data_IF_277238911817
#
_entry.id   IF_277238911817
#
_cell.length_a   1.000
_cell.length_b   1.000
_cell.length_c   1.000
_cell.angle_alpha   90.00
_cell.angle_beta   90.00
_cell.angle_gamma   90.00
#
_symmetry.space_group_name_H-M   'P 1'
#
loop_
_entity.id
_entity.type
_entity.pdbx_description
1 polymer ?
#
# COMPACT_ATOMS: atom_id res chain seq x y z
N UNK A 1 57.13 27.46 36.90
CA UNK A 1 58.23 27.32 35.73
C UNK A 1 57.88 26.03 35.58
N UNK A 2 57.65 25.97 34.06
CA UNK A 2 56.93 24.77 33.50
C UNK A 2 57.86 24.69 32.14
N UNK A 3 58.42 24.19 31.53
CA UNK A 3 59.11 24.06 30.09
C UNK A 3 58.23 23.30 29.38
N UNK A 4 57.26 24.00 28.36
CA UNK A 4 57.28 23.21 27.25
C UNK A 4 58.65 22.78 26.09
N UNK A 5 58.05 21.72 25.79
CA UNK A 5 58.75 21.57 24.94
C UNK A 5 58.77 21.51 23.43
N UNK A 6 59.56 22.30 22.53
CA UNK A 6 59.13 22.61 20.91
C UNK A 6 59.85 21.95 20.73
N UNK A 7 59.32 20.65 19.96
CA UNK A 7 60.00 19.74 18.57
C UNK A 7 60.33 20.81 17.65
N UNK A 8 61.06 20.99 16.83
CA UNK A 8 60.88 21.66 15.33
C UNK A 8 60.55 21.18 14.33
N UNK A 9 59.53 22.17 13.56
CA UNK A 9 58.99 21.34 12.32
C UNK A 9 59.77 20.59 11.28
N UNK A 10 59.71 19.64 10.58
CA UNK A 10 60.08 18.75 10.20
C UNK A 10 60.19 19.57 8.45
N UNK A 11 61.45 19.59 8.00
CA UNK A 11 61.59 20.50 7.14
C UNK A 11 61.14 19.82 5.31
N UNK A 12 59.95 19.82 4.52
CA UNK A 12 60.46 19.15 3.34
C UNK A 12 58.80 18.48 2.59
N UNK A 13 57.34 19.26 3.22
CA UNK A 13 56.96 18.76 2.70
C UNK A 13 56.21 20.40 1.72
N UNK A 14 55.49 20.14 0.63
CA UNK A 14 55.15 21.14 -0.51
C UNK A 14 54.10 21.50 0.63
N UNK A 15 53.79 22.88 0.38
CA UNK A 15 52.64 23.63 1.00
C UNK A 15 51.70 22.88 0.46
N UNK A 16 50.36 22.19 0.62
CA UNK A 16 49.26 21.64 0.05
C UNK A 16 48.57 22.77 0.20
N UNK A 17 48.36 23.45 -1.02
CA UNK A 17 47.73 25.19 -1.05
C UNK A 17 46.12 24.81 -0.59
N UNK A 18 45.81 25.27 0.49
CA UNK A 18 44.72 24.82 1.25
C UNK A 18 43.46 25.33 0.60
N UNK A 19 42.97 23.92 0.14
CA UNK A 19 42.03 24.21 -0.88
C UNK A 19 40.87 25.07 -0.16
N UNK A 20 40.63 26.79 -0.71
CA UNK A 20 39.58 27.43 -0.08
C UNK A 20 38.36 26.79 -1.27
N UNK A 21 37.53 26.21 -0.14
CA UNK A 21 36.00 25.86 -0.20
C UNK A 21 35.45 27.09 0.26
N UNK A 22 34.68 27.50 -1.09
CA UNK A 22 33.67 28.57 -1.24
C UNK A 22 32.41 27.77 -0.72
N UNK A 23 31.91 27.88 -0.07
CA UNK A 23 30.43 27.35 0.20
C UNK A 23 29.67 28.21 -0.42
N UNK A 24 28.71 27.34 -1.43
CA UNK A 24 27.57 27.71 -2.03
C UNK A 24 26.41 28.46 -1.08
N UNK A 25 25.97 29.54 -0.81
CA UNK A 25 24.74 29.61 -0.40
C UNK A 25 23.74 29.23 -0.79
N UNK A 26 22.44 28.65 -1.42
CA UNK A 26 21.25 28.84 -1.62
C UNK A 26 19.72 28.77 -1.13
N UNK A 27 19.01 29.40 -1.49
CA UNK A 27 17.61 29.51 -1.08
C UNK A 27 17.33 27.95 -0.94
N UNK A 28 17.17 27.49 -1.92
CA UNK A 28 16.92 26.00 -2.53
C UNK A 28 18.27 25.11 -1.69
N UNK A 29 17.23 24.33 -1.01
CA UNK A 29 18.55 23.21 0.12
C UNK A 29 18.92 22.50 -0.76
N UNK A 30 18.83 21.85 -1.94
CA UNK A 30 19.33 20.91 -2.86
C UNK A 30 20.69 21.65 -3.55
N UNK A 31 20.73 23.09 -3.84
CA UNK A 31 21.37 23.60 -4.24
C UNK A 31 22.62 24.12 -3.65
N UNK A 32 22.46 24.48 -1.86
CA UNK A 32 23.33 24.72 -1.37
C UNK A 32 24.44 23.36 -0.91
N UNK A 33 25.64 23.71 -0.81
CA UNK A 33 26.29 22.49 -0.09
C UNK A 33 26.10 22.21 0.79
N UNK A 34 26.35 23.10 2.24
CA UNK A 34 25.97 22.50 3.28
C UNK A 34 24.66 22.04 3.66
N UNK A 35 23.89 22.35 3.02
CA UNK A 35 22.51 21.75 3.19
C UNK A 35 22.49 20.44 2.65
N UNK A 36 22.96 20.33 1.44
CA UNK A 36 22.86 19.42 0.89
C UNK A 36 23.66 18.21 1.73
N UNK A 37 24.84 17.91 2.09
CA UNK A 37 25.49 17.60 2.74
C UNK A 37 24.88 17.08 3.79
N UNK A 38 24.08 17.54 4.52
CA UNK A 38 23.46 17.37 5.67
C UNK A 38 22.65 16.61 5.36
N UNK A 39 21.65 17.04 4.39
CA UNK A 39 20.76 16.10 4.10
C UNK A 39 21.32 14.49 3.59
N UNK A 40 21.94 14.47 3.14
CA UNK A 40 22.76 13.17 3.10
C UNK A 40 22.95 12.57 4.31
N UNK A 41 23.67 13.28 5.18
CA UNK A 41 24.28 12.48 5.98
C UNK A 41 22.82 11.88 7.04
N UNK A 42 21.50 12.89 7.11
CA UNK A 42 20.59 12.15 7.44
C UNK A 42 19.98 10.62 6.79
N UNK A 43 20.29 10.74 5.32
CA UNK A 43 19.97 9.72 4.43
C UNK A 43 20.48 8.85 4.72
N UNK A 44 21.37 8.71 5.23
CA UNK A 44 22.49 7.35 5.36
C UNK A 44 22.15 7.15 6.57
N UNK A 45 21.86 7.52 7.93
CA UNK A 45 21.47 7.28 9.33
C UNK A 45 20.26 6.49 8.83
N UNK A 46 18.94 7.31 8.36
CA UNK A 46 17.79 7.18 7.77
C UNK A 46 18.50 5.30 7.44
N UNK A 47 18.73 5.23 5.98
CA UNK A 47 19.02 4.03 5.45
C UNK A 47 19.82 2.73 6.45
N UNK A 48 20.53 3.63 7.42
CA UNK A 48 20.93 2.13 8.38
C UNK A 48 20.02 1.56 9.03
N UNK A 49 18.97 2.51 9.57
CA UNK A 49 17.93 1.88 10.53
C UNK A 49 17.10 1.18 10.47
N UNK A 50 16.98 -0.50 10.90
CA UNK A 50 15.85 -1.33 10.51
C UNK A 50 14.54 -1.09 10.54
N UNK A 51 14.40 -0.06 11.24
CA UNK A 51 12.95 0.30 10.96
C UNK A 51 12.38 1.84 10.03
N UNK A 52 12.80 1.70 9.01
CA UNK A 52 12.38 1.91 7.91
C UNK A 52 11.18 1.51 6.94
N UNK A 53 10.51 1.82 6.69
CA UNK A 53 9.54 1.33 5.99
C UNK A 53 10.21 0.38 4.28
N UNK A 54 9.71 -0.90 4.68
CA UNK A 54 9.84 -1.53 3.42
C UNK A 54 9.99 -1.37 1.93
N UNK A 55 8.65 -0.26 1.60
CA UNK A 55 8.59 1.04 0.71
C UNK A 55 10.06 1.17 0.47
N UNK A 56 11.12 1.69 0.83
CA UNK A 56 12.39 2.27 0.89
C UNK A 56 13.09 1.58 0.80
N UNK A 57 13.39 0.09 0.90
CA UNK A 57 14.56 -0.73 1.21
C UNK A 57 14.01 -2.25 0.57
N UNK A 58 13.00 -2.23 -0.15
CA UNK A 58 13.00 -3.68 -0.50
C UNK A 58 11.20 -3.29 -1.67
N UNK A 59 11.98 -4.60 -3.32
CA UNK A 59 11.53 -4.23 -4.58
C UNK A 59 10.96 -5.48 -4.44
N UNK A 60 9.41 -5.82 -5.12
CA UNK A 60 8.84 -7.01 -5.45
C UNK A 60 9.46 -7.51 -7.01
N UNK A 61 10.44 -8.59 -6.79
CA UNK A 61 10.93 -9.40 -8.22
C UNK A 61 9.98 -10.59 -7.87
N UNK A 62 8.94 -10.91 -8.99
CA UNK A 62 7.72 -11.57 -9.47
C UNK A 62 7.03 -11.79 -7.93
N UNK A 63 6.90 -12.73 -6.60
CA UNK A 63 6.42 -12.78 -5.75
C UNK A 63 7.21 -12.68 -4.86
N UNK A 64 8.52 -12.59 -4.81
CA UNK A 64 9.75 -12.43 -3.53
C UNK A 64 9.71 -10.91 -3.20
N UNK A 65 9.99 -10.48 -2.10
CA UNK A 65 10.45 -9.40 -1.76
C UNK A 65 11.82 -9.12 -1.44
N UNK A 66 13.04 -8.42 -2.49
CA UNK A 66 14.20 -8.50 -2.38
C UNK A 66 14.90 -7.43 -1.85
N UNK A 67 15.61 -7.09 -0.97
CA UNK A 67 16.30 -6.10 -0.51
C UNK A 67 17.26 -5.31 -1.69
N UNK A 68 17.06 -4.14 -1.47
CA UNK A 68 17.64 -3.08 -2.47
C UNK A 68 19.19 -2.95 -1.94
N UNK A 69 20.24 -2.67 -2.62
CA UNK A 69 21.62 -2.21 -2.81
C UNK A 69 21.39 -1.04 -1.65
N UNK A 70 22.74 -1.06 -0.78
CA UNK A 70 22.60 0.34 -0.14
C UNK A 70 22.23 1.47 0.03
N UNK A 71 23.35 1.75 -1.41
CA UNK A 71 23.43 2.95 -2.16
C UNK A 71 21.87 3.25 -3.03
N UNK A 72 21.04 2.94 -3.64
CA UNK A 72 19.91 2.66 -4.03
C UNK A 72 19.08 3.03 -1.93
N UNK A 73 18.80 2.11 -1.32
CA UNK A 73 18.23 2.41 0.13
C UNK A 73 18.92 4.22 0.35
N UNK A 74 19.60 4.38 0.53
CA UNK A 74 20.15 6.05 0.41
C UNK A 74 19.87 6.83 -0.50
N UNK A 75 19.42 6.40 -1.64
CA UNK A 75 19.05 7.73 -2.58
C UNK A 75 17.40 7.67 -2.30
N UNK A 76 16.94 6.57 -1.85
CA UNK A 76 15.38 6.63 -1.74
C UNK A 76 14.94 7.28 -0.33
N UNK A 77 15.78 7.17 0.40
CA UNK A 77 15.45 8.00 2.04
C UNK A 77 15.99 9.36 1.64
N UNK A 78 17.16 9.63 1.06
CA UNK A 78 17.42 11.30 0.37
C UNK A 78 15.99 11.82 -0.18
N UNK A 79 15.19 10.94 -1.34
CA UNK A 79 14.47 12.20 -1.52
C UNK A 79 13.11 11.93 -0.08
N UNK A 80 13.07 11.23 0.48
CA UNK A 80 12.23 11.21 1.64
C UNK A 80 12.99 12.73 2.26
N UNK A 81 13.86 12.57 2.31
CA UNK A 81 14.70 13.80 3.01
C UNK A 81 14.72 14.71 2.73
N UNK A 82 14.78 15.28 1.18
CA UNK A 82 14.81 16.71 0.39
C UNK A 82 13.18 16.69 0.46
N UNK A 83 12.44 15.39 0.20
CA UNK A 83 10.57 16.43 0.34
C UNK A 83 10.16 16.96 2.14
N UNK A 84 10.92 16.54 2.78
CA UNK A 84 10.43 16.87 3.90
C UNK A 84 10.87 18.42 4.49
N UNK A 85 12.43 18.29 3.57
CA UNK A 85 13.04 19.77 4.12
C UNK A 85 12.24 20.84 3.44
N UNK A 86 11.71 20.19 2.23
CA UNK A 86 10.60 21.40 1.37
C UNK A 86 9.39 21.39 2.03
N UNK A 87 8.73 20.79 2.90
CA UNK A 87 7.48 21.03 3.82
C UNK A 87 7.86 21.74 5.20
N UNK A 88 9.01 21.61 5.99
CA UNK A 88 9.93 21.77 6.96
C UNK A 88 9.10 21.10 8.28
N UNK A 89 9.18 19.58 7.72
CA UNK A 89 8.84 18.15 8.40
C UNK A 89 10.19 17.64 8.91
N UNK A 90 9.79 16.40 9.89
CA UNK A 90 10.53 15.70 10.27
C UNK A 90 10.87 14.30 9.32
N UNK A 91 11.91 14.21 9.00
CA UNK A 91 12.37 13.01 8.02
C UNK A 91 11.51 11.55 8.14
N UNK A 92 12.11 11.28 9.23
CA UNK A 92 11.67 9.84 10.43
C UNK A 92 9.92 10.02 10.29
N UNK A 93 9.24 11.15 10.92
CA UNK A 93 7.82 11.43 10.32
C UNK A 93 7.21 10.84 9.03
N UNK A 94 8.14 11.66 8.46
CA UNK A 94 7.21 11.90 6.60
C UNK A 94 7.47 10.34 6.47
N UNK A 95 8.98 9.57 6.58
CA UNK A 95 9.14 8.29 5.90
C UNK A 95 8.07 7.14 6.29
N UNK A 96 7.52 7.53 7.52
CA UNK A 96 6.51 6.38 8.14
C UNK A 96 5.37 6.26 6.76
N UNK A 97 5.01 7.76 6.31
CA UNK A 97 3.74 7.43 5.82
C UNK A 97 3.90 7.64 4.00
N UNK A 98 5.12 6.76 3.62
CA UNK A 98 5.38 6.71 2.52
C UNK A 98 4.91 5.13 1.83
N UNK A 99 4.81 5.29 0.32
CA UNK A 99 4.59 4.05 -0.36
C UNK A 99 4.92 4.07 -1.35
N UNK A 100 5.34 2.89 -2.32
CA UNK A 100 5.75 3.20 -3.87
C UNK A 100 4.95 2.33 -4.29
N UNK A 101 3.77 3.12 -5.48
CA UNK A 101 3.14 2.63 -6.45
C UNK A 101 3.42 2.64 -7.59
N UNK A 102 3.26 1.86 -8.42
CA UNK A 102 3.97 1.47 -9.92
C UNK A 102 5.13 2.41 -10.11
N UNK A 103 5.89 1.98 -8.96
CA UNK A 103 7.81 2.75 -9.30
C UNK A 103 7.80 4.33 -8.69
N UNK A 104 6.28 4.38 -8.36
CA UNK A 104 6.18 6.45 -8.14
C UNK A 104 6.42 6.15 -6.65
N UNK A 105 7.31 7.09 -5.89
CA UNK A 105 6.81 7.28 -4.77
C UNK A 105 5.60 8.23 -3.95
N UNK A 106 4.77 7.69 -3.30
CA UNK A 106 3.35 8.17 -3.26
C UNK A 106 3.51 8.40 -1.41
N UNK A 107 2.56 9.42 -0.97
CA UNK A 107 2.46 9.85 0.15
C UNK A 107 0.72 9.72 0.94
N UNK A 108 0.88 9.43 2.24
CA UNK A 108 -0.51 8.90 2.25
C UNK A 108 -1.31 10.19 2.59
N UNK A 109 -2.52 10.28 2.48
CA UNK A 109 -3.59 11.70 2.38
C UNK A 109 -3.65 12.36 3.36
N UNK A 110 -3.35 11.37 4.76
CA UNK A 110 -3.40 12.05 5.99
C UNK A 110 -1.85 13.03 6.22
N UNK A 111 -1.03 12.55 5.76
CA UNK A 111 0.47 13.48 5.30
C UNK A 111 0.00 14.88 4.59
N UNK A 112 -0.88 14.97 3.62
CA UNK A 112 -0.88 16.24 2.50
C UNK A 112 -1.60 17.26 3.72
N UNK A 113 -2.63 17.07 4.69
CA UNK A 113 -3.61 17.50 5.23
C UNK A 113 -2.49 18.22 6.56
N UNK A 114 -1.27 17.19 7.33
CA UNK A 114 -0.58 17.88 8.11
C UNK A 114 0.58 18.54 7.36
N UNK A 115 0.67 18.75 6.09
CA UNK A 115 1.50 19.27 5.43
C UNK A 115 1.04 21.22 4.97
N UNK A 116 -0.26 20.74 5.01
CA UNK A 116 -0.90 22.11 4.68
C UNK A 116 -1.15 22.52 5.72
N UNK A 117 -1.73 22.40 6.79
CA UNK A 117 -1.64 23.16 8.19
C UNK A 117 0.08 23.67 8.76
N UNK A 118 1.11 22.58 8.30
CA UNK A 118 2.29 23.54 8.75
C UNK A 118 2.83 24.25 7.49
N UNK A 119 2.30 24.36 6.18
CA UNK A 119 3.11 25.14 5.10
C UNK A 119 1.95 26.51 5.08
N UNK A 120 0.76 26.25 5.42
CA UNK A 120 -0.08 27.94 5.50
C UNK A 120 -0.54 28.30 6.94
N UNK A 121 -0.48 27.37 7.56
CA UNK A 121 -1.11 27.58 9.02
C UNK A 121 -2.59 27.62 9.05
N UNK A 122 -3.21 26.83 7.85
CA UNK A 122 -4.51 26.80 7.89
C UNK A 122 -5.24 25.32 7.68
N UNK A 123 -5.83 25.23 8.35
CA UNK A 123 -6.55 24.19 8.75
C UNK A 123 -7.95 23.80 7.85
N UNK A 124 -8.09 23.27 6.67
CA UNK A 124 -9.03 23.19 6.08
C UNK A 124 -10.54 22.22 6.94
N UNK A 125 -11.86 23.11 6.84
CA UNK A 125 -12.90 22.70 7.38
C UNK A 125 -13.68 22.00 5.98
N UNK A 126 -14.09 20.77 6.57
CA UNK A 126 -15.29 19.83 5.83
C UNK A 126 -16.28 20.19 6.43
N UNK A 127 -17.04 19.69 5.56
CA UNK A 127 -18.57 19.52 6.02
C UNK A 127 -19.40 18.10 5.08
N UNK A 128 -19.77 16.89 5.96
CA UNK A 128 -20.28 15.92 5.15
C UNK A 128 -21.92 16.09 4.78
N UNK A 129 -22.27 15.49 4.32
CA UNK A 129 -23.67 15.61 3.76
C UNK A 129 -24.24 14.60 3.06
N UNK A 130 -25.37 14.03 3.12
CA UNK A 130 -25.62 12.68 2.18
C UNK A 130 -26.06 11.27 3.41
N UNK A 131 -27.13 10.45 2.82
CA UNK A 131 -27.03 9.20 3.45
C UNK A 131 -25.70 8.63 3.16
N UNK A 132 -25.19 7.66 4.04
CA UNK A 132 -24.20 6.52 3.93
C UNK A 132 -24.47 6.03 2.39
N UNK A 133 -22.98 6.07 2.17
CA UNK A 133 -23.29 5.46 0.70
C UNK A 133 -22.93 5.92 -0.40
N UNK A 134 -23.16 5.63 -1.51
CA UNK A 134 -22.78 6.63 -3.21
C UNK A 134 -23.10 8.13 -2.90
N UNK A 135 -23.88 8.25 -2.13
CA UNK A 135 -24.72 9.99 -1.52
C UNK A 135 -23.88 10.47 -1.34
N UNK A 136 -22.92 10.00 -0.55
CA UNK A 136 -22.12 10.93 0.92
C UNK A 136 -21.26 11.56 0.06
N UNK A 137 -21.46 13.03 0.60
CA UNK A 137 -20.39 14.59 -0.43
C UNK A 137 -20.17 14.72 0.92
N UNK A 138 -18.88 15.33 0.57
CA UNK A 138 -17.65 16.55 1.41
C UNK A 138 -17.94 17.33 1.11
N UNK A 139 -17.74 18.43 1.63
CA UNK A 139 -17.68 20.11 0.92
C UNK A 139 -16.52 20.61 1.66
N UNK A 140 -15.42 20.94 1.28
CA UNK A 140 -13.74 21.59 1.81
C UNK A 140 -13.74 23.20 1.12
N UNK A 141 -13.55 23.87 2.51
CA UNK A 141 -13.38 25.13 2.51
C UNK A 141 -12.21 25.74 3.28
N UNK A 142 -11.52 26.89 3.30
CA UNK A 142 -10.59 27.43 3.44
C UNK A 142 -11.04 28.53 5.19
N UNK A 143 -12.58 28.32 4.90
CA UNK A 143 -13.08 28.81 5.90
C UNK A 143 -14.45 28.15 6.81
N UNK A 144 -14.56 29.07 7.65
CA UNK A 144 -15.94 28.19 8.23
C UNK A 144 -16.92 27.64 8.15
N UNK A 145 -18.02 27.16 8.29
CA UNK A 145 -19.18 26.79 7.18
C UNK A 145 -20.46 27.48 8.68
N UNK A 146 -20.61 28.41 7.89
CA UNK A 146 -21.78 29.05 8.88
C UNK A 146 -22.92 28.28 8.02
N UNK A 147 -24.04 28.49 9.46
CA UNK A 147 -25.20 28.38 9.19
C UNK A 147 -26.44 29.08 7.63
N UNK A 148 -25.85 30.22 7.11
CA UNK A 148 -26.53 30.58 6.05
C UNK A 148 -25.45 29.94 5.26
N UNK A 149 -24.04 29.42 4.88
CA UNK A 149 -23.46 28.65 4.05
C UNK A 149 -23.85 27.40 3.29
N UNK A 150 -24.37 26.40 4.71
CA UNK A 150 -24.65 25.29 4.94
C UNK A 150 -26.58 25.27 4.31
N UNK A 151 -27.05 26.12 4.21
CA UNK A 151 -28.51 26.53 3.58
C UNK A 151 -28.37 26.34 1.96
N UNK A 152 -26.87 26.40 1.61
CA UNK A 152 -27.03 27.29 0.64
C UNK A 152 -25.59 25.97 -0.25
N UNK A 153 -25.71 25.00 -0.11
CA UNK A 153 -24.54 23.88 0.09
C UNK A 153 -25.30 22.96 -1.16
N UNK A 154 -24.92 22.71 -2.78
CA UNK A 154 -25.59 21.94 -3.68
C UNK A 154 -24.19 21.67 -3.96
N UNK A 155 -24.09 20.44 -5.05
CA UNK A 155 -23.46 20.30 -5.56
C UNK A 155 -22.35 21.39 -6.41
N UNK A 156 -21.03 20.90 -6.33
CA UNK A 156 -20.24 22.24 -7.97
C UNK A 156 -20.73 23.83 -7.28
N UNK A 157 -21.10 23.75 -5.89
CA UNK A 157 -20.92 25.32 -5.32
C UNK A 157 -20.00 25.87 -5.05
N UNK A 158 -19.87 27.26 -5.74
CA UNK A 158 -18.77 27.89 -5.58
C UNK A 158 -19.32 29.53 -4.77
N UNK A 159 -18.42 30.14 -3.52
CA UNK A 159 -18.43 31.07 -3.04
C UNK A 159 -17.10 31.88 -3.58
N UNK A 160 -17.59 33.62 -4.06
CA UNK A 160 -16.70 34.49 -3.96
C UNK A 160 -15.33 34.53 -3.04
N UNK A 161 -16.20 34.50 -1.86
CA UNK A 161 -15.10 34.80 -0.11
C UNK A 161 -14.48 33.28 0.04
N UNK A 162 -14.61 32.87 -0.57
CA UNK A 162 -14.11 30.94 -0.17
C UNK A 162 -13.42 30.30 -0.90
N UNK A 163 -12.52 29.62 -0.63
CA UNK A 163 -11.79 28.78 -1.54
C UNK A 163 -12.51 27.13 -1.40
N UNK A 164 -13.37 26.48 -2.43
CA UNK A 164 -14.13 25.85 -2.18
C UNK A 164 -14.06 24.60 -3.11
N UNK A 165 -14.19 23.19 -2.31
CA UNK A 165 -13.81 21.95 -3.62
C UNK A 165 -15.27 20.90 -3.06
N UNK A 166 -15.67 20.40 -3.64
CA UNK A 166 -16.36 19.40 -3.02
C UNK A 166 -16.58 18.05 -3.94
N UNK A 167 -17.12 16.85 -3.22
CA UNK A 167 -17.40 15.95 -4.38
C UNK A 167 -17.66 14.26 -3.27
N UNK A 168 -18.10 13.46 -4.40
CA UNK A 168 -19.38 12.36 -3.35
C UNK A 168 -18.58 11.04 -3.63
N UNK A 169 -18.56 9.96 -2.93
CA UNK A 169 -18.45 8.72 -2.90
C UNK A 169 -18.74 8.39 -4.25
N UNK A 170 -19.52 8.43 -4.76
CA UNK A 170 -20.00 8.05 -6.37
C UNK A 170 -19.28 8.49 -7.39
N UNK A 171 -18.82 9.86 -7.09
CA UNK A 171 -17.42 10.44 -8.42
C UNK A 171 -16.16 10.04 -8.03
N UNK A 172 -16.12 9.67 -6.80
CA UNK A 172 -14.56 9.62 -6.16
C UNK A 172 -14.45 8.48 -6.04
N UNK A 173 -14.94 6.98 -5.74
CA UNK A 173 -14.81 5.92 -5.41
C UNK A 173 -14.09 5.14 -6.38
N UNK A 174 -12.74 4.60 -6.10
CA UNK A 174 -12.26 3.35 -6.87
C UNK A 174 -12.80 2.00 -6.64
N UNK A 175 -12.51 1.05 -7.95
CA UNK A 175 -13.72 -0.06 -7.99
C UNK A 175 -11.97 -0.81 -8.04
N UNK A 176 -12.28 -2.02 -7.60
CA UNK A 176 -11.05 -3.55 -7.34
C UNK A 176 -10.93 -3.78 -6.25
N UNK A 177 -10.08 -4.64 -6.42
CA UNK A 177 -9.55 -5.64 -5.51
C UNK A 177 -8.84 -5.18 -4.30
N UNK A 178 -8.43 -4.14 -4.76
CA UNK A 178 -7.11 -2.94 -3.58
C UNK A 178 -7.26 -1.72 -3.54
N UNK A 179 -9.27 -1.61 -4.11
CA UNK A 179 -9.95 -0.08 -3.73
C UNK A 179 -9.85 0.43 -2.43
N UNK A 180 -9.26 1.44 -1.70
CA UNK A 180 -9.18 1.51 -0.25
C UNK A 180 -10.61 2.27 -0.03
N UNK A 181 -11.52 2.36 -0.73
CA UNK A 181 -12.88 3.04 -0.53
C UNK A 181 -13.64 2.13 -0.28
N UNK A 182 -14.27 1.54 1.28
CA UNK A 182 -15.42 0.81 1.63
C UNK A 182 -16.35 1.75 2.51
N UNK A 183 -17.60 1.05 2.86
CA UNK A 183 -18.68 1.63 3.52
C UNK A 183 -18.29 2.42 4.62
N UNK A 184 -17.32 1.17 5.40
CA UNK A 184 -16.91 2.10 6.83
C UNK A 184 -15.48 3.25 6.56
N UNK A 185 -14.87 3.37 5.36
CA UNK A 185 -14.08 4.41 5.44
C UNK A 185 -14.46 5.42 4.13
N UNK A 186 -15.32 5.59 4.05
CA UNK A 186 -16.12 6.66 3.27
C UNK A 186 -15.77 8.18 3.49
N UNK A 187 -16.17 8.54 4.87
CA UNK A 187 -15.68 9.71 5.11
C UNK A 187 -14.05 10.12 5.34
N UNK A 188 -13.35 8.67 5.71
CA UNK A 188 -12.32 8.83 6.28
C UNK A 188 -11.47 9.54 4.16
N UNK A 189 -11.90 8.52 3.30
CA UNK A 189 -11.66 8.94 1.92
C UNK A 189 -11.91 10.21 1.53
N UNK A 190 -13.18 10.65 1.11
CA UNK A 190 -13.59 12.29 1.30
C UNK A 190 -12.63 13.09 1.58
N UNK A 191 -12.37 12.79 3.06
CA UNK A 191 -11.34 13.95 3.50
C UNK A 191 -10.21 13.91 2.73
N UNK A 192 -9.62 12.82 2.27
CA UNK A 192 -8.02 12.34 2.33
C UNK A 192 -7.91 13.21 0.50
N UNK A 193 -8.70 12.82 0.16
CA UNK A 193 -9.01 12.85 -1.74
C UNK A 193 -9.66 13.98 -1.71
N UNK A 194 -10.26 15.16 -0.95
CA UNK A 194 -10.90 16.07 -1.43
C UNK A 194 -9.55 17.14 -0.50
N UNK A 195 -9.18 16.99 0.03
CA UNK A 195 -7.84 17.93 0.50
C UNK A 195 -6.60 17.71 0.00
N UNK A 196 -6.23 16.80 -1.26
CA UNK A 196 -5.75 16.57 -1.81
C UNK A 196 -5.99 17.22 -3.70
N UNK A 197 -7.67 17.23 -3.51
CA UNK A 197 -7.58 18.17 -4.85
C UNK A 197 -7.96 19.48 -4.40
N UNK A 198 -8.44 19.73 -3.54
CA UNK A 198 -8.48 21.42 -3.25
C UNK A 198 -7.03 21.94 -3.20
N UNK A 199 -5.95 20.84 -2.42
CA UNK A 199 -4.44 20.95 -2.79
C UNK A 199 -3.90 21.78 -3.70
N UNK A 200 -4.42 20.51 -4.98
CA UNK A 200 -4.10 20.45 -6.33
C UNK A 200 -4.10 21.88 -7.15
N UNK A 201 -5.70 22.20 -6.76
CA UNK A 201 -6.20 23.29 -7.61
C UNK A 201 -5.83 25.01 -6.73
N UNK A 202 -5.95 24.98 -5.72
CA UNK A 202 -5.33 26.35 -5.19
C UNK A 202 -4.07 26.84 -4.69
N UNK A 203 -3.31 25.43 -4.24
CA UNK A 203 -1.82 25.02 -3.59
C UNK A 203 -1.20 24.41 -4.38
N UNK A 204 -0.42 24.47 -5.35
CA UNK A 204 -0.30 23.33 -6.49
C UNK A 204 1.24 22.86 -5.84
N UNK A 205 1.84 24.19 -5.27
CA UNK A 205 3.25 24.64 -4.95
C UNK A 205 3.61 23.65 -4.09
N UNK A 206 2.65 23.12 -2.88
CA UNK A 206 2.69 22.00 -1.95
C UNK A 206 2.95 20.89 -2.58
N UNK A 207 1.91 20.54 -3.57
CA UNK A 207 1.64 19.08 -4.38
C UNK A 207 2.91 18.98 -5.27
N UNK A 208 3.47 19.97 -5.30
CA UNK A 208 4.70 19.65 -6.63
C UNK A 208 5.79 18.24 -6.89
N UNK A 209 4.76 17.52 -7.64
CA UNK A 209 5.87 16.09 -7.43
C UNK A 209 5.28 15.16 -6.44
N UNK A 210 4.49 15.60 -5.56
CA UNK A 210 3.66 14.74 -4.75
C UNK A 210 2.54 13.65 -5.50
N UNK A 211 2.77 12.56 -5.00
CA UNK A 211 1.17 11.57 -5.63
C UNK A 211 1.20 11.12 -4.23
N UNK A 212 -0.68 10.68 -4.15
CA UNK A 212 -0.92 9.72 -3.33
C UNK A 212 -1.57 8.28 -3.70
N UNK A 213 -1.38 7.01 -2.70
CA UNK A 213 -1.36 6.21 -3.39
C UNK A 213 -2.86 5.80 -4.32
N UNK A 214 -3.56 6.67 -3.54
CA UNK A 214 -5.37 6.37 -4.14
C UNK A 214 -5.46 7.45 -5.77
N UNK A 215 -4.95 8.11 -5.64
CA UNK A 215 -4.50 9.25 -6.77
C UNK A 215 -3.92 8.22 -7.91
N UNK A 216 -2.70 7.16 -7.44
CA UNK A 216 -2.42 6.11 -8.42
C UNK A 216 -2.81 4.89 -9.01
N UNK A 217 -3.69 4.81 -8.14
CA UNK A 217 -4.83 3.75 -8.79
C UNK A 217 -6.20 4.82 -9.71
N UNK A 218 -6.50 5.58 -9.41
CA UNK A 218 -7.36 6.33 -10.06
C UNK A 218 -6.75 6.75 -11.83
N UNK A 219 -5.22 6.88 -11.63
CA UNK A 219 -4.15 7.08 -12.64
C UNK A 219 -4.97 5.53 -13.86
N UNK A 220 -3.93 4.56 -12.85
CA UNK A 220 -4.00 3.65 -13.41
C UNK A 220 -5.49 2.41 -13.76
N UNK A 221 -6.64 3.18 -13.24
CA UNK A 221 -7.97 2.85 -13.72
C UNK A 221 -8.04 3.44 -15.30
N UNK A 222 -8.10 4.86 -15.44
CA UNK A 222 -8.09 5.96 -16.50
C UNK A 222 -7.07 4.99 -17.80
N UNK A 223 -5.88 4.55 -17.49
CA UNK A 223 -5.34 3.84 -18.45
C UNK A 223 -5.57 2.68 -18.64
N UNK A 224 -6.35 2.07 -17.97
CA UNK A 224 -6.90 0.91 -18.68
C UNK A 224 -8.29 0.90 -19.05
N UNK A 225 -8.67 1.89 -18.81
CA UNK A 225 -10.05 1.89 -19.20
C UNK A 225 -9.75 2.53 -20.63
N UNK A 226 -8.57 3.69 -20.90
CA UNK A 226 -8.45 4.03 -22.29
C UNK A 226 -7.79 2.64 -23.50
N UNK A 227 -7.13 1.97 -22.36
CA UNK A 227 -6.24 0.57 -23.15
C UNK A 227 -7.27 -0.53 -23.51
N UNK A 228 -8.61 -0.27 -23.26
CA UNK A 228 -10.07 -1.17 -23.42
C UNK A 228 -10.34 -1.06 -24.97
N UNK A 229 -9.51 -1.95 -25.55
CA UNK A 229 -9.97 -1.90 -27.53
C UNK A 229 -11.37 -2.40 -27.13
N UNK A 230 -12.22 -1.96 -27.96
CA UNK A 230 -13.86 -2.59 -27.96
C UNK A 230 -13.56 -4.13 -28.39
N UNK A 231 -13.63 -4.99 -28.23
CA UNK A 231 -13.82 -6.40 -28.70
C UNK A 231 -15.42 -6.31 -29.12
N UNK A 232 -15.85 -5.63 -30.04
CA UNK A 232 -16.54 -5.81 -30.62
C UNK A 232 -17.20 -6.98 -31.03
N UNK A 233 -17.77 -7.98 -30.72
CA UNK A 233 -17.97 -9.14 -31.25
C UNK A 233 -18.35 -8.85 -32.69
N UNK A 234 -18.10 -9.82 -33.76
CA UNK A 234 -18.01 -9.35 -35.39
C UNK A 234 -20.11 -9.63 -35.36
N UNK A 235 -19.73 -8.87 -35.84
CA UNK A 235 -21.30 -9.27 -36.24
C UNK A 235 -21.70 -10.79 -36.93
N UNK A 236 -22.86 -11.24 -36.74
CA UNK A 236 -22.94 -12.27 -37.23
C UNK A 236 -22.96 -12.30 -39.11
N UNK A 237 -23.33 -11.01 -39.44
CA UNK A 237 -22.87 -11.01 -40.64
C UNK A 237 -21.69 -11.05 -41.33
N UNK A 238 -20.75 -10.28 -40.57
CA UNK A 238 -19.21 -10.11 -40.88
C UNK A 238 -18.58 -11.93 -40.58
N UNK A 239 -19.33 -12.64 -40.18
CA UNK A 239 -18.82 -14.25 -39.84
C UNK A 239 -19.09 -14.89 -40.67
N UNK A 240 -19.96 -14.32 -41.38
CA UNK A 240 -20.96 -15.39 -42.70
C UNK A 240 -20.01 -14.95 -43.71
N UNK A 241 -19.68 -13.39 -44.45
CA UNK A 241 -19.24 -12.91 -45.18
C UNK A 241 -17.68 -13.25 -45.39
N UNK A 242 -17.02 -13.49 -44.05
CA UNK A 242 -15.04 -13.70 -44.15
C UNK A 242 -14.42 -15.18 -44.74
N UNK A 243 -15.04 -16.30 -44.76
CA UNK A 243 -15.17 -17.52 -44.76
C UNK A 243 -14.57 -17.77 -46.54
N UNK A 244 -13.75 -17.53 -46.12
CA UNK A 244 -12.46 -17.94 -47.44
C UNK A 244 -12.41 -19.27 -47.44
N UNK A 245 -12.67 -20.14 -48.32
CA UNK A 245 -11.89 -21.72 -48.53
C UNK A 245 -10.36 -22.11 -48.05
N UNK A 246 -10.29 -22.87 -47.05
CA UNK A 246 -9.13 -23.44 -46.40
C UNK A 246 -8.20 -24.12 -47.62
N UNK A 247 -7.78 -23.34 -48.43
CA UNK A 247 -6.61 -24.60 -48.90
C UNK A 247 -5.40 -24.97 -48.29
N UNK A 248 -5.77 -26.29 -48.44
CA UNK A 248 -4.83 -27.48 -47.30
C UNK A 248 -3.11 -27.40 -47.96
N UNK A 249 -2.51 -26.77 -48.39
CA UNK A 249 -0.74 -26.81 -48.86
C UNK A 249 -0.06 -27.44 -47.33
N UNK A 250 0.39 -28.57 -47.34
CA UNK A 250 0.70 -29.55 -46.51
C UNK A 250 2.59 -29.87 -46.75
N UNK A 251 3.06 -29.01 -45.81
CA UNK A 251 4.69 -29.39 -46.01
C UNK A 251 4.77 -28.77 -44.20
N UNK A 252 5.94 -29.84 -43.64
CA UNK A 252 6.28 -30.03 -42.56
C UNK A 252 7.79 -29.15 -41.79
N UNK A 253 7.98 -28.91 -41.03
CA UNK A 253 9.45 -28.70 -40.54
C UNK A 253 9.80 -26.93 -39.99
N UNK A 254 10.10 -27.01 -38.66
CA UNK A 254 10.69 -25.95 -38.69
C UNK A 254 11.86 -25.56 -38.73
N UNK A 255 12.66 -25.07 -40.08
CA UNK A 255 13.77 -25.15 -40.43
C UNK A 255 14.81 -23.71 -39.61
N UNK A 256 16.12 -24.52 -39.64
CA UNK A 256 17.30 -24.32 -39.28
C UNK A 256 17.88 -22.59 -39.41
N UNK A 257 17.36 -21.83 -40.65
CA UNK A 257 18.04 -20.93 -40.96
C UNK A 257 17.50 -19.59 -40.52
N UNK A 258 15.91 -19.66 -39.94
CA UNK A 258 15.55 -18.87 -39.32
C UNK A 258 16.15 -17.69 -38.25
N UNK A 259 16.69 -18.80 -37.52
CA UNK A 259 17.97 -18.55 -36.31
C UNK A 259 19.18 -18.06 -36.42
N UNK A 260 19.58 -18.10 -38.07
CA UNK A 260 21.15 -17.23 -37.95
C UNK A 260 21.24 -15.92 -38.82
N UNK A 261 20.07 -15.45 -38.89
CA UNK A 261 19.39 -14.03 -39.31
C UNK A 261 19.38 -12.85 -38.18
N UNK A 262 20.08 -13.36 -36.88
CA UNK A 262 20.11 -12.37 -36.12
C UNK A 262 21.68 -11.67 -35.44
N UNK A 263 22.24 -13.30 -35.69
CA UNK A 263 23.83 -13.19 -35.48
C UNK A 263 24.92 -11.87 -36.22
N UNK A 264 24.49 -11.46 -37.06
CA UNK A 264 25.25 -10.77 -37.69
C UNK A 264 24.92 -9.19 -38.69
N UNK A 265 24.95 -8.56 -37.52
CA UNK A 265 25.26 -7.08 -37.85
C UNK A 265 26.15 -6.05 -36.66
N UNK A 266 27.42 -5.99 -36.45
CA UNK A 266 28.00 -4.81 -36.06
C UNK A 266 28.45 -4.03 -37.05
N UNK A 267 28.51 -2.72 -37.15
CA UNK A 267 30.15 -1.82 -37.02
C UNK A 267 29.43 -0.54 -36.34
N UNK A 268 30.71 0.34 -35.82
CA UNK A 268 32.47 0.21 -36.04
C UNK A 268 32.20 1.52 -35.12
N UNK A 269 33.80 1.42 -35.27
CA UNK A 269 34.48 2.31 -34.23
C UNK A 269 34.77 3.28 -34.14
N UNK A 270 35.06 4.35 -33.36
CA UNK A 270 35.48 5.65 -32.93
C UNK A 270 36.67 5.57 -31.99
N UNK A 271 38.00 5.98 -32.39
CA UNK A 271 39.25 5.58 -31.72
C UNK A 271 39.31 6.63 -30.60
N UNK A 272 40.03 6.75 -29.69
CA UNK A 272 40.21 7.75 -28.97
C UNK A 272 41.69 7.91 -28.99
N UNK A 273 42.84 8.85 -27.89
CA UNK A 273 43.57 8.79 -28.13
C UNK A 273 44.34 8.09 -26.69
N UNK A 274 45.34 7.52 -26.63
CA UNK A 274 46.30 6.79 -25.72
C UNK A 274 46.96 8.41 -24.86
N UNK A 275 46.78 7.90 -23.97
CA UNK A 275 48.20 7.62 -23.24
C UNK A 275 48.20 7.17 -22.13
N UNK A 276 49.63 6.46 -21.54
CA UNK A 276 49.89 4.91 -20.55
C UNK A 276 50.62 6.05 -19.42
N UNK A 277 49.65 5.12 -18.27
CA UNK A 277 50.14 4.62 -17.22
C UNK A 277 51.17 5.00 -15.70
N UNK A 278 51.10 4.48 -15.25
CA UNK A 278 51.13 3.05 -14.54
C UNK A 278 51.33 2.89 -12.58
N UNK A 279 50.51 1.84 -12.43
CA UNK A 279 50.64 1.25 -11.04
C UNK A 279 50.19 1.97 -10.01
N UNK A 280 49.20 1.43 -8.11
CA UNK A 280 49.86 0.49 -7.78
C UNK A 280 48.59 -0.36 -6.68
N UNK A 281 48.20 -1.52 -7.29
CA UNK A 281 47.28 -2.73 -6.31
C UNK A 281 47.96 -2.24 -4.66
N UNK A 282 46.98 -2.33 -3.66
CA UNK A 282 47.41 -2.65 -2.56
C UNK A 282 46.09 -2.46 -1.86
N UNK A 283 46.54 -3.76 -0.73
CA UNK A 283 45.63 -4.02 0.60
C UNK A 283 43.81 -3.68 0.50
N UNK A 284 43.56 -5.26 0.42
CA UNK A 284 43.27 -5.60 1.83
C UNK A 284 42.01 -5.44 2.60
N UNK A 285 41.03 -6.15 2.39
CA UNK A 285 39.67 -5.91 3.45
C UNK A 285 40.10 -6.34 4.58
N UNK A 286 40.02 -6.55 6.32
CA UNK A 286 39.68 -7.21 7.22
C UNK A 286 38.25 -7.21 7.80
N UNK A 287 37.20 -7.91 7.98
CA UNK A 287 36.32 -8.72 8.86
C UNK A 287 37.17 -8.95 9.83
N UNK A 288 36.51 -9.44 11.39
CA UNK A 288 36.19 -8.64 12.36
C UNK A 288 37.05 -9.36 13.12
N UNK A 289 36.75 -8.13 14.71
CA UNK A 289 37.86 -8.41 15.80
C UNK A 289 36.60 -8.67 16.66
N UNK A 290 36.30 -9.50 17.56
CA UNK A 290 35.12 -9.67 18.57
C UNK A 290 35.69 -9.30 19.87
N UNK A 291 35.39 -8.38 20.99
CA UNK A 291 35.90 -8.62 21.85
C UNK A 291 34.42 -7.90 23.12
N UNK A 292 33.84 -8.63 23.55
CA UNK A 292 33.70 -9.01 24.84
C UNK A 292 32.34 -7.83 25.61
N UNK A 293 31.69 -8.52 26.51
CA UNK A 293 30.49 -8.07 26.57
C UNK A 293 30.55 -7.38 28.62
N UNK A 294 30.73 -5.98 29.00
CA UNK A 294 30.02 -5.79 30.18
C UNK A 294 29.09 -4.35 30.24
N UNK A 295 27.79 -5.47 30.52
CA UNK A 295 27.12 -5.12 32.07
C UNK A 295 26.97 -3.56 32.61
N UNK A 296 25.95 -3.26 32.19
CA UNK A 296 25.77 -2.09 33.37
C UNK A 296 24.12 -2.52 33.13
N UNK A 297 23.20 -2.58 34.33
CA UNK A 297 22.11 -2.93 34.92
C UNK A 297 21.03 -1.93 35.47
N UNK A 298 19.80 -1.88 35.43
CA UNK A 298 18.83 -1.46 35.64
C UNK A 298 18.09 -0.11 35.81
N UNK A 299 17.49 -0.22 34.48
CA UNK A 299 16.36 0.29 34.86
C UNK A 299 14.94 -0.74 34.57
N UNK A 300 13.98 -0.54 35.89
CA UNK A 300 12.80 -1.41 35.94
C UNK A 300 11.84 -0.57 35.07
N UNK A 301 11.18 -2.05 34.00
CA UNK A 301 9.75 -1.40 32.97
C UNK A 301 8.96 -2.01 33.55
N UNK A 302 7.91 -1.04 34.09
CA UNK A 302 6.32 -1.40 34.94
C UNK A 302 5.67 -0.15 35.11
N UNK A 303 5.54 0.75 33.85
CA UNK A 303 4.75 1.78 33.53
C UNK A 303 3.57 1.81 32.10
N UNK A 304 4.17 0.77 31.22
CA UNK A 304 3.77 1.07 30.02
C UNK A 304 2.17 0.11 29.97
N UNK A 305 2.32 -0.85 30.68
CA UNK A 305 1.45 -2.60 30.09
C UNK A 305 0.11 -1.94 30.87
N UNK A 306 -0.04 -1.07 31.86
CA UNK A 306 -1.33 -0.71 32.07
C UNK A 306 -2.17 0.22 30.81
N UNK A 307 -1.87 0.99 29.85
CA UNK A 307 -2.94 1.62 29.10
C UNK A 307 -2.90 0.55 28.04
N UNK A 308 -2.76 -0.49 27.77
CA UNK A 308 -2.91 -1.28 26.74
C UNK A 308 -4.04 -2.45 27.10
N UNK A 309 -4.16 -2.25 28.50
CA UNK A 309 -5.22 -3.69 28.54
C UNK A 309 -6.73 -2.63 28.94
N UNK A 310 -6.77 -1.62 29.05
CA UNK A 310 -8.18 -0.72 29.87
C UNK A 310 -8.79 -0.87 28.31
N UNK A 311 -8.32 -0.68 27.37
CA UNK A 311 -9.03 -0.78 25.91
C UNK A 311 -9.79 -1.51 25.43
N UNK A 312 -9.04 -2.60 25.69
CA UNK A 312 -9.70 -4.44 25.22
C UNK A 312 -10.65 -4.75 26.04
N UNK A 313 -10.99 -4.16 27.23
CA UNK A 313 -12.11 -4.70 28.09
C UNK A 313 -13.75 -3.75 27.79
N UNK A 314 -12.89 -2.50 27.47
CA UNK A 314 -14.29 -1.62 26.80
C UNK A 314 -14.69 -2.00 25.20
N UNK A 315 -13.80 -2.13 24.29
CA UNK A 315 -14.33 -3.36 23.24
C UNK A 315 -15.19 -4.53 23.18
N UNK A 316 -15.20 -4.95 24.30
CA UNK A 316 -15.91 -6.31 24.80
C UNK A 316 -17.46 -5.78 25.36
N UNK A 317 -17.49 -4.73 26.30
CA UNK A 317 -19.04 -4.37 26.38
C UNK A 317 -19.93 -4.13 25.48
N UNK A 318 -19.54 -3.34 24.04
CA UNK A 318 -20.56 -3.00 23.29
C UNK A 318 -20.74 -4.06 22.46
N UNK A 319 -20.59 -4.73 22.39
CA UNK A 319 -20.75 -5.83 21.52
C UNK A 319 -21.72 -6.71 22.06
N UNK A 320 -22.70 -6.79 22.98
CA UNK A 320 -24.12 -7.11 23.05
C UNK A 320 -25.31 -6.48 22.87
N UNK A 321 -25.14 -5.28 21.86
CA UNK A 321 -26.46 -4.43 21.35
C UNK A 321 -26.56 -3.83 19.98
N UNK A 322 -25.62 -4.80 19.42
CA UNK A 322 -26.61 -4.80 18.19
C UNK A 322 -26.96 -6.42 17.52
N UNK A 323 -27.85 -6.80 18.04
CA UNK A 323 -28.71 -7.88 17.28
C UNK A 323 -29.60 -7.68 16.93
N UNK A 324 -29.78 -8.48 15.04
CA UNK A 324 -30.90 -8.91 14.36
C UNK A 324 -31.69 -8.05 14.26
N UNK A 325 -31.46 -7.35 13.02
CA UNK A 325 -32.93 -7.15 11.63
C UNK A 325 -31.78 -8.03 10.31
N UNK A 326 -31.50 -9.04 10.30
CA UNK A 326 -32.09 -9.35 8.46
C UNK A 326 -31.57 -10.74 7.90
N UNK A 327 -31.92 -11.96 9.63
CA UNK A 327 -32.10 -12.88 9.12
C UNK A 327 -33.67 -13.62 8.89
N UNK A 328 -34.14 -13.16 8.75
CA UNK A 328 -35.54 -13.69 8.97
C UNK A 328 -36.62 -13.69 7.27
N UNK A 329 -35.72 -13.86 6.63
CA UNK A 329 -36.21 -14.25 5.33
C UNK A 329 -36.19 -14.68 4.07
N UNK A 330 -34.99 -15.79 4.06
CA UNK A 330 -34.64 -16.82 3.57
C UNK A 330 -35.58 -17.72 2.61
N UNK A 331 -35.78 -17.49 1.67
CA UNK A 331 -36.83 -18.90 1.06
C UNK A 331 -36.72 -20.13 0.96
N UNK A 332 -37.89 -21.02 1.43
CA UNK A 332 -37.67 -22.27 2.13
C UNK A 332 -36.82 -23.05 0.99
N UNK A 333 -36.30 -23.12 0.02
CA UNK A 333 -35.84 -23.62 -0.25
C UNK A 333 -34.06 -23.92 -0.29
N UNK A 334 -33.88 -22.29 -0.15
CA UNK A 334 -32.74 -21.64 -0.22
C UNK A 334 -32.22 -21.68 1.43
N UNK A 335 -33.06 -21.96 2.16
CA UNK A 335 -33.00 -22.57 3.76
C UNK A 335 -32.50 -24.21 3.84
N UNK A 336 -32.84 -24.75 2.93
CA UNK A 336 -32.89 -26.07 2.74
C UNK A 336 -31.16 -26.26 2.77
N UNK A 337 -31.01 -25.58 1.24
CA UNK A 337 -29.67 -25.93 0.69
C UNK A 337 -28.62 -25.48 1.93
N UNK A 338 -28.60 -24.00 2.36
CA UNK A 338 -27.78 -23.87 3.46
C UNK A 338 -27.66 -25.04 4.57
N UNK A 339 -28.80 -25.00 5.31
CA UNK A 339 -28.80 -25.81 5.70
C UNK A 339 -27.80 -27.41 5.93
N UNK A 340 -27.89 -28.10 4.06
CA UNK A 340 -27.38 -28.95 4.00
C UNK A 340 -26.01 -28.40 3.61
N UNK A 341 -25.48 -27.43 3.11
CA UNK A 341 -24.14 -26.84 3.25
C UNK A 341 -22.84 -26.61 4.55
N UNK A 342 -24.04 -25.98 5.42
CA UNK A 342 -23.22 -26.01 7.02
C UNK A 342 -23.35 -27.67 7.35
N UNK A 343 -24.01 -28.35 7.13
CA UNK A 343 -23.89 -29.97 7.59
C UNK A 343 -22.61 -30.33 7.30
N UNK A 344 -22.66 -30.51 5.93
CA UNK A 344 -21.42 -31.17 5.06
C UNK A 344 -20.12 -31.02 5.25
N UNK A 345 -19.93 -29.25 5.57
CA UNK A 345 -18.65 -28.31 5.77
C UNK A 345 -18.43 -29.04 7.47
N UNK A 346 -19.65 -28.87 8.22
CA UNK A 346 -18.94 -29.45 9.68
C UNK A 346 -18.86 -30.94 9.72
N UNK A 347 -19.44 -31.47 9.46
CA UNK A 347 -18.90 -33.14 9.05
C UNK A 347 -17.56 -33.25 8.89
N UNK A 348 -17.13 -32.51 7.75
CA UNK A 348 -16.05 -32.39 7.06
C UNK A 348 -15.01 -31.49 8.26
N UNK A 349 -15.33 -30.75 8.91
CA UNK A 349 -14.50 -30.14 9.82
C UNK A 349 -14.40 -31.06 11.22
N UNK A 350 -15.18 -31.66 11.23
CA UNK A 350 -15.36 -32.89 12.19
C UNK A 350 -14.75 -34.33 12.45
N UNK A 351 -14.11 -34.42 10.79
CA UNK A 351 -13.53 -35.36 10.60
C UNK A 351 -12.04 -35.86 11.43
N UNK A 352 -11.67 -37.28 11.10
CA UNK A 352 -10.76 -37.66 12.35
C UNK A 352 -9.56 -37.65 11.63
N UNK A 353 -9.14 -37.19 10.25
CA UNK A 353 -8.33 -36.90 9.01
C UNK A 353 -7.38 -35.77 9.55
N UNK A 354 -6.02 -36.05 9.34
CA UNK A 354 -5.12 -34.94 9.73
C UNK A 354 -5.75 -33.48 8.94
N UNK A 355 -5.39 -32.23 10.02
CA UNK A 355 -5.71 -30.84 9.49
C UNK A 355 -5.69 -30.50 8.13
N UNK A 356 -4.69 -31.16 7.42
CA UNK A 356 -4.30 -30.44 5.88
C UNK A 356 -5.58 -30.99 5.14
N UNK A 357 -5.33 -32.68 5.43
CA UNK A 357 -6.32 -32.88 4.19
C UNK A 357 -7.82 -33.07 4.54
N UNK A 358 -8.32 -32.42 5.38
CA UNK A 358 -9.65 -32.25 6.18
C UNK A 358 -9.98 -30.23 5.69
N UNK A 359 -8.40 -29.53 5.30
CA UNK A 359 -8.67 -28.50 4.61
C UNK A 359 -8.70 -28.58 3.31
N UNK A 360 -8.31 -29.64 2.54
CA UNK A 360 -8.50 -29.77 1.20
C UNK A 360 -9.79 -29.90 0.90
N UNK A 361 -10.42 -31.17 1.29
CA UNK A 361 -11.67 -31.66 1.65
C UNK A 361 -12.56 -30.21 1.71
N UNK A 362 -11.88 -30.09 2.54
CA UNK A 362 -13.02 -28.25 2.87
C UNK A 362 -13.24 -27.40 1.88
N UNK A 363 -11.89 -27.13 1.18
CA UNK A 363 -11.64 -26.29 -0.21
C UNK A 363 -12.43 -26.97 -1.87
N UNK A 364 -12.29 -28.85 -1.65
CA UNK A 364 -12.75 -29.06 -2.86
C UNK A 364 -14.43 -28.77 -2.67
N UNK A 365 -14.60 -28.98 -0.95
CA UNK A 365 -16.71 -29.19 -0.90
C UNK A 365 -17.06 -27.79 -1.21
N UNK A 366 -15.97 -26.64 -1.08
CA UNK A 366 -16.67 -25.04 -1.42
C UNK A 366 -16.74 -24.84 -2.77
N UNK A 367 -15.93 -25.55 -3.66
CA UNK A 367 -15.83 -25.26 -5.34
C UNK A 367 -17.08 -26.10 -5.50
N UNK A 368 -17.11 -27.26 -5.12
CA UNK A 368 -18.56 -27.64 -5.39
C UNK A 368 -19.93 -27.07 -5.00
N UNK A 369 -20.40 -26.26 -4.13
CA UNK A 369 -21.17 -25.21 -3.26
C UNK A 369 -21.18 -24.33 -3.94
N UNK A 370 -20.42 -23.94 -4.52
CA UNK A 370 -20.08 -22.52 -5.60
C UNK A 370 -21.46 -22.77 -6.89
N UNK A 371 -21.13 -23.80 -7.34
CA UNK A 371 -22.15 -24.12 -8.29
C UNK A 371 -24.07 -24.13 -7.86
N UNK A 372 -23.86 -24.54 -6.90
CA UNK A 372 -25.42 -24.63 -5.82
C UNK A 372 -25.49 -23.51 -5.74
N UNK A 373 -24.89 -23.06 -4.84
CA UNK A 373 -25.25 -21.52 -4.52
C UNK A 373 -24.88 -20.17 -4.76
N UNK A 374 -25.09 -19.83 -6.13
CA UNK A 374 -24.73 -18.74 -7.10
C UNK A 374 -24.88 -17.42 -6.81
N UNK A 375 -25.99 -17.55 -5.94
CA UNK A 375 -26.42 -16.12 -5.76
C UNK A 375 -26.36 -15.88 -3.76
N UNK A 376 -25.67 -16.42 -3.56
CA UNK A 376 -25.97 -16.85 -1.74
C UNK A 376 -24.12 -16.83 -1.48
N UNK A 377 -23.30 -16.16 -2.04
CA UNK A 377 -21.54 -16.75 -2.08
C UNK A 377 -20.96 -16.09 -0.92
N UNK A 378 -21.96 -15.16 -0.62
CA UNK A 378 -21.50 -14.23 1.14
C UNK A 378 -21.80 -15.71 2.22
N UNK A 379 -22.86 -16.10 2.70
CA UNK A 379 -23.34 -17.57 3.73
C UNK A 379 -22.78 -18.21 3.41
N UNK A 380 -22.15 -19.25 1.72
CA UNK A 380 -20.93 -20.11 1.63
C UNK A 380 -19.87 -19.37 2.68
N UNK A 381 -19.60 -18.43 2.36
CA UNK A 381 -18.06 -17.99 2.57
C UNK A 381 -18.06 -18.18 4.20
N UNK A 382 -19.14 -17.52 4.92
CA UNK A 382 -19.07 -17.53 6.43
C UNK A 382 -18.98 -19.36 6.44
N UNK A 383 -19.98 -19.88 6.28
CA UNK A 383 -20.12 -21.84 6.70
C UNK A 383 -18.62 -21.77 6.47
N UNK A 384 -17.73 -21.77 5.78
CA UNK A 384 -16.47 -22.21 5.21
C UNK A 384 -15.38 -21.75 6.49
N UNK A 385 -15.60 -20.13 6.79
CA UNK A 385 -14.46 -19.39 7.36
C UNK A 385 -14.75 -20.32 9.02
N UNK A 386 -16.00 -20.30 9.09
CA UNK A 386 -16.57 -21.15 10.67
C UNK A 386 -15.64 -22.72 10.87
N UNK A 387 -15.98 -23.49 9.60
CA UNK A 387 -15.62 -24.62 9.45
C UNK A 387 -14.35 -24.93 9.61
N UNK A 388 -13.56 -24.03 8.61
CA UNK A 388 -11.69 -24.18 8.99
C UNK A 388 -11.37 -23.50 10.26
N UNK A 389 -12.26 -22.63 10.90
CA UNK A 389 -11.92 -22.74 11.82
C UNK A 389 -11.89 -23.53 13.57
N UNK A 390 -12.61 -24.39 12.80
CA UNK A 390 -12.83 -25.98 13.63
C UNK A 390 -11.47 -26.98 13.31
N UNK A 391 -11.24 -26.80 12.01
CA UNK A 391 -10.04 -27.25 11.48
C UNK A 391 -8.95 -27.05 12.11
N UNK A 392 -8.83 -25.90 12.41
CA UNK A 392 -7.51 -24.87 12.89
C UNK A 392 -7.55 -24.92 14.05
N UNK A 393 -8.61 -25.49 15.11
CA UNK A 393 -8.74 -25.84 16.74
C UNK A 393 -8.69 -24.42 17.17
N UNK A 394 -8.94 -23.13 16.58
CA UNK A 394 -9.72 -21.83 16.83
C UNK A 394 -10.96 -21.92 17.56
N UNK A 395 -11.83 -23.13 17.22
CA UNK A 395 -13.46 -23.10 17.42
C UNK A 395 -13.95 -24.24 18.11
N UNK A 396 -14.78 -24.73 18.68
CA UNK A 396 -15.01 -26.05 19.00
C UNK A 396 -16.40 -26.36 18.09
N UNK A 397 -16.82 -27.32 18.01
CA UNK A 397 -17.94 -27.56 16.85
C UNK A 397 -19.25 -27.31 17.49
N UNK A 398 -19.43 -27.28 18.63
CA UNK A 398 -20.81 -26.76 19.38
C UNK A 398 -20.68 -24.68 19.27
N UNK A 399 -19.82 -24.48 19.36
CA UNK A 399 -19.48 -22.95 19.52
C UNK A 399 -19.94 -22.77 17.19
N UNK A 400 -18.90 -23.26 16.42
CA UNK A 400 -19.08 -23.25 15.34
C UNK A 400 -20.73 -23.40 14.61
N UNK A 401 -21.63 -24.08 15.31
CA UNK A 401 -22.78 -24.89 15.16
C UNK A 401 -23.89 -23.10 15.50
N UNK A 402 -23.50 -22.99 16.56
CA UNK A 402 -24.62 -22.05 17.27
C UNK A 402 -24.05 -20.50 15.86
N UNK A 403 -22.55 -20.44 15.83
CA UNK A 403 -22.40 -19.26 15.18
C UNK A 403 -23.06 -19.01 13.86
N UNK A 404 -22.76 -20.61 13.21
CA UNK A 404 -22.94 -20.58 11.54
C UNK A 404 -25.14 -20.18 11.94
N UNK A 405 -25.52 -20.87 12.84
CA UNK A 405 -27.39 -20.92 12.92
C UNK A 405 -27.32 -19.11 13.10
N UNK A 406 -26.68 -18.73 13.97
CA UNK A 406 -27.20 -16.89 13.81
C UNK A 406 -26.87 -16.26 12.64
N UNK A 407 -25.95 -16.51 11.51
CA UNK A 407 -25.16 -16.26 10.66
C UNK A 407 -25.97 -16.23 9.43
N UNK A 408 -26.36 -16.93 9.41
CA UNK A 408 -26.68 -17.86 8.22
C UNK A 408 -28.51 -17.78 8.48
N UNK A 409 -29.26 -18.03 9.66
CA UNK A 409 -30.56 -17.94 10.00
C UNK A 409 -30.73 -19.57 9.57
N UNK A 410 -30.13 -20.76 10.01
CA UNK A 410 -30.69 -22.02 9.84
C UNK A 410 -30.86 -22.55 11.31
N UNK A 411 -31.17 -23.19 11.77
CA UNK A 411 -31.66 -24.10 12.85
C UNK A 411 -30.71 -25.08 13.16
N UNK A 412 -30.06 -24.89 14.70
CA UNK A 412 -28.68 -25.65 15.33
C UNK A 412 -28.76 -27.22 15.32
N UNK A 413 -30.57 -27.75 15.39
CA UNK A 413 -30.65 -29.13 15.13
C UNK A 413 -29.94 -29.83 14.01
N UNK A 414 -30.61 -28.96 12.43
CA UNK A 414 -30.18 -29.62 11.67
C UNK A 414 -29.25 -29.45 11.03
N UNK A 415 -28.00 -28.58 11.26
CA UNK A 415 -26.51 -28.34 11.13
C UNK A 415 -25.10 -28.97 11.92
N UNK A 416 -26.34 -29.82 13.47
CA UNK A 416 -25.02 -30.58 14.17
C UNK A 416 -24.66 -31.82 13.43
N UNK A 417 -22.99 -31.92 13.44
CA UNK A 417 -22.81 -33.02 12.76
C UNK A 417 -22.78 -34.62 13.33
N UNK A 418 -23.03 -35.43 12.97
CA UNK A 418 -23.60 -36.76 13.80
C UNK A 418 -22.44 -37.02 14.59
N UNK A 419 -22.56 -36.70 15.70
CA UNK A 419 -22.22 -37.72 17.05
C UNK A 419 -21.05 -39.10 16.54
N UNK A 420 -19.85 -38.93 16.80
CA UNK A 420 -19.10 -40.29 16.09
C UNK A 420 -18.10 -40.09 17.15
#
# INVERSE_FOLDING_TARGET
MSTTVTTPPHAGQPDRQRREITPTDDAVPMLDTAKFEHMQRIANVMASTSMIPDALRKVKVGQDMVELPPSQVVANCFLVVNQSVRWGMDPFAVAQCVSIVHGKLCYEGKLVSAVLDAKLGLKLFHHLTGAPGDARRIYLSDRPFDQAVLDQLVPGVRFLDRRMFDGSVAEWKTTGTNSPWSPKNFDRMLVYRGTRDWCRIYEPAIMLGVYTPDEMLDLSENVRAERARDVGRPSLHDRITGRQPIEVSRAEGFGYEQAQAIEGSSPAAIEGPKDEAPVDDDDACPEPRAETREQLEGIDPDASAAEHEAALELEAGERETSRTESSANHDPVLRSLLTECAAKMLEIAAGTQPPKDRGEALAAAKDAWKGELPSNLGDLKKIVDRAYSVITGKLNVPAAVKLIATEVGVDEADIRPAAR
#
